data_IF_845653178756
#
_entry.id   IF_845653178756
#
_cell.length_a   1.000
_cell.length_b   1.000
_cell.length_c   1.000
_cell.angle_alpha   90.00
_cell.angle_beta   90.00
_cell.angle_gamma   90.00
#
_symmetry.space_group_name_H-M   'P 1'
#
loop_
_entity.id
_entity.type
_entity.pdbx_description
1 polymer ?
#
# COMPACT_ATOMS: atom_id res chain seq x y z
N UNK A 1 10.99 11.13 18.66
CA UNK A 1 10.27 11.83 18.65
C UNK A 1 10.20 13.20 17.77
N UNK A 2 9.50 13.37 16.52
CA UNK A 2 9.73 14.13 15.91
C UNK A 2 8.96 15.54 16.09
N UNK A 3 9.86 16.37 15.91
CA UNK A 3 9.66 17.67 16.60
C UNK A 3 8.79 18.71 15.11
N UNK A 4 8.06 19.85 15.17
CA UNK A 4 7.83 20.22 14.20
C UNK A 4 8.42 20.93 13.43
N UNK A 5 9.47 21.35 14.47
CA UNK A 5 10.91 22.41 13.65
C UNK A 5 11.35 21.87 12.66
N UNK A 6 11.43 20.64 12.66
CA UNK A 6 12.30 19.44 11.70
C UNK A 6 11.66 17.87 11.19
N UNK A 7 11.06 18.69 10.69
CA UNK A 7 10.13 17.81 9.92
C UNK A 7 10.99 16.08 9.33
N UNK A 8 10.54 15.28 8.94
CA UNK A 8 11.00 14.03 8.45
C UNK A 8 11.15 14.29 6.77
N UNK A 9 12.50 14.05 6.58
CA UNK A 9 13.38 14.05 4.85
C UNK A 9 11.65 13.95 4.10
N UNK A 10 11.75 14.94 2.83
CA UNK A 10 10.82 14.64 1.98
C UNK A 10 9.14 15.19 2.77
N UNK A 11 9.21 15.42 3.55
CA UNK A 11 8.00 16.28 4.38
C UNK A 11 8.58 18.16 4.50
N UNK A 12 7.50 18.69 3.76
CA UNK A 12 7.42 19.93 4.08
C UNK A 12 7.83 20.64 5.27
N UNK A 13 6.30 20.45 6.16
CA UNK A 13 5.59 20.93 7.14
C UNK A 13 4.70 20.06 7.99
N UNK A 14 4.53 19.73 9.06
CA UNK A 14 3.89 19.09 10.16
C UNK A 14 2.23 19.31 9.46
N UNK A 15 1.02 18.38 9.48
CA UNK A 15 -0.03 18.73 9.00
C UNK A 15 -0.74 19.27 10.35
N UNK A 16 -0.17 18.93 11.47
CA UNK A 16 -0.48 19.95 12.78
C UNK A 16 0.77 19.89 13.91
N UNK A 17 0.41 20.48 15.17
CA UNK A 17 1.47 20.38 15.79
C UNK A 17 1.31 20.70 17.09
N UNK A 18 1.31 20.40 17.81
CA UNK A 18 0.82 20.06 19.44
C UNK A 18 1.47 19.51 20.71
N UNK A 19 2.42 20.91 21.03
CA UNK A 19 3.07 20.40 22.59
C UNK A 19 4.44 20.21 21.66
N UNK A 20 4.83 21.06 20.62
CA UNK A 20 6.20 20.85 19.34
C UNK A 20 6.41 19.60 19.02
N UNK A 21 4.91 18.65 19.06
CA UNK A 21 5.01 17.25 18.11
C UNK A 21 4.38 17.23 17.12
N UNK A 22 5.09 16.67 16.09
CA UNK A 22 4.78 16.61 14.25
C UNK A 22 3.78 15.51 14.49
N UNK A 23 2.37 16.39 14.18
CA UNK A 23 1.54 15.37 13.95
C UNK A 23 1.01 15.05 12.46
N UNK A 24 -0.11 13.76 12.70
CA UNK A 24 0.02 13.24 11.38
C UNK A 24 -1.92 12.69 11.42
N UNK A 25 -2.31 12.79 10.20
CA UNK A 25 -3.83 11.73 9.95
C UNK A 25 -3.96 11.82 8.75
N UNK A 26 -4.47 10.40 8.61
CA UNK A 26 -5.02 9.77 7.62
C UNK A 26 -6.40 9.18 8.13
N UNK A 27 -7.13 9.60 6.61
CA UNK A 27 -8.74 8.67 6.27
C UNK A 27 -8.37 7.72 5.47
N UNK A 28 -9.37 6.89 5.69
CA UNK A 28 -9.42 5.49 4.68
C UNK A 28 -10.87 5.20 3.67
N UNK A 29 -10.42 4.44 2.69
CA UNK A 29 -11.63 5.07 1.72
C UNK A 29 -12.95 4.07 2.65
N UNK A 30 -12.75 2.97 3.47
CA UNK A 30 -13.99 2.61 3.82
C UNK A 30 -14.71 3.41 5.21
N UNK A 31 -13.76 4.62 5.40
CA UNK A 31 -14.52 5.50 6.24
C UNK A 31 -14.03 5.82 7.69
N UNK A 32 -12.99 4.84 8.17
CA UNK A 32 -11.93 4.88 9.12
C UNK A 32 -11.17 6.06 8.93
N UNK A 33 -10.57 6.58 10.16
CA UNK A 33 -9.44 7.28 10.35
C UNK A 33 -8.06 7.20 11.47
N UNK A 34 -7.47 7.37 11.75
CA UNK A 34 -6.07 7.76 12.28
C UNK A 34 -5.70 8.62 12.57
N UNK A 35 -5.27 9.00 13.75
CA UNK A 35 -4.09 10.44 14.11
C UNK A 35 -3.10 10.19 15.30
N UNK A 36 -2.38 10.78 15.31
CA UNK A 36 -1.33 10.78 16.28
C UNK A 36 -0.52 11.75 16.21
N UNK A 37 0.82 11.35 16.23
CA UNK A 37 2.52 12.26 16.16
C UNK A 37 3.13 11.23 15.54
N UNK A 38 4.06 11.74 14.49
CA UNK A 38 5.51 11.00 14.16
C UNK A 38 6.52 10.94 15.20
N UNK A 39 6.93 9.62 15.18
CA UNK A 39 7.99 9.11 15.75
C UNK A 39 9.09 8.55 15.29
N UNK A 40 10.49 8.95 15.29
CA UNK A 40 11.15 7.62 14.66
C UNK A 40 11.93 6.90 15.52
N UNK A 41 12.33 5.99 15.05
CA UNK A 41 12.75 4.42 15.83
C UNK A 41 13.26 3.41 14.72
N UNK A 42 14.24 2.51 15.22
CA UNK A 42 14.70 1.49 14.46
C UNK A 42 13.28 0.20 14.12
N UNK A 43 13.50 0.02 12.73
CA UNK A 43 12.41 -1.37 11.96
C UNK A 43 13.64 -1.89 11.77
N UNK A 44 12.83 -3.11 12.04
CA UNK A 44 14.10 -4.49 12.34
C UNK A 44 13.33 -5.46 11.26
N UNK A 45 14.28 -5.29 10.00
CA UNK A 45 13.45 -7.03 9.28
C UNK A 45 14.56 -8.18 9.65
N UNK A 46 14.51 -9.21 9.03
CA UNK A 46 15.09 -10.30 8.82
C UNK A 46 15.22 -10.67 7.41
N UNK A 47 16.75 -11.03 7.52
CA UNK A 47 16.88 -11.42 6.15
C UNK A 47 16.67 -12.56 5.97
N UNK A 48 17.00 -13.39 4.44
CA UNK A 48 16.98 -14.67 4.06
C UNK A 48 17.75 -15.65 4.70
N UNK A 49 19.18 -15.38 5.52
CA UNK A 49 20.25 -15.66 6.07
C UNK A 49 19.65 -16.19 7.70
N UNK A 50 18.28 -15.02 8.30
CA UNK A 50 18.21 -14.65 9.19
C UNK A 50 18.73 -13.71 9.94
N UNK A 51 19.49 -13.06 9.25
CA UNK A 51 20.18 -11.85 9.77
C UNK A 51 19.13 -11.14 9.91
N UNK A 52 19.57 -9.89 11.17
CA UNK A 52 18.75 -8.63 11.39
C UNK A 52 19.06 -7.28 10.88
N UNK A 53 18.56 -6.92 10.15
CA UNK A 53 18.88 -5.24 9.42
C UNK A 53 17.64 -4.60 9.86
N UNK A 54 18.77 -3.08 10.85
CA UNK A 54 17.74 -2.52 11.37
C UNK A 54 17.53 -1.41 10.04
N UNK A 55 16.71 -0.43 10.07
CA UNK A 55 16.50 1.03 9.54
C UNK A 55 15.89 1.44 10.08
N UNK A 56 16.22 3.11 10.44
CA UNK A 56 16.11 4.25 10.96
C UNK A 56 14.71 4.31 10.09
N UNK A 57 13.36 4.71 10.88
CA UNK A 57 11.70 5.12 9.84
C UNK A 57 11.11 6.21 10.71
N UNK A 58 10.52 6.85 10.19
CA UNK A 58 10.00 7.59 10.92
C UNK A 58 7.80 7.25 10.63
N UNK A 59 7.56 6.91 11.64
CA UNK A 59 6.08 6.73 11.41
C UNK A 59 5.08 6.96 12.68
N UNK A 60 4.13 7.00 12.27
CA UNK A 60 3.00 7.07 13.11
C UNK A 60 2.75 6.77 14.46
N UNK A 61 2.40 6.82 15.67
CA UNK A 61 2.31 6.93 16.62
C UNK A 61 0.60 7.37 16.88
N UNK A 62 -0.42 5.90 16.57
CA UNK A 62 -1.78 6.15 16.97
C UNK A 62 -1.84 7.14 18.59
N UNK A 63 -2.99 7.71 18.54
CA UNK A 63 -3.77 8.21 19.49
C UNK A 63 -4.89 8.49 19.75
N UNK A 64 -5.51 7.87 18.14
CA UNK A 64 -7.18 7.81 18.48
C UNK A 64 -6.94 7.18 16.99
N UNK A 65 -7.91 6.42 17.29
CA UNK A 65 -8.51 5.72 15.92
C UNK A 65 -10.51 5.67 15.61
N UNK A 66 -10.40 5.18 14.35
CA UNK A 66 -12.07 5.01 14.43
C UNK A 66 -12.61 3.82 13.70
N UNK A 67 -13.85 3.58 13.62
CA UNK A 67 -14.42 2.60 12.44
C UNK A 67 -13.64 1.01 12.65
N UNK A 68 -13.26 0.83 11.51
CA UNK A 68 -12.68 -0.80 12.09
C UNK A 68 -11.25 -1.00 12.34
N UNK A 69 -11.01 -0.06 13.02
CA UNK A 69 -9.59 0.35 13.68
C UNK A 69 -9.65 -0.14 15.12
N UNK A 70 -10.85 -0.08 15.77
CA UNK A 70 -10.85 -0.34 17.17
C UNK A 70 -10.70 -1.48 17.51
N UNK A 71 -11.43 -2.94 16.21
CA UNK A 71 -11.58 -4.01 16.30
C UNK A 71 -10.78 -4.91 15.26
N UNK A 72 -9.45 -4.40 15.49
CA UNK A 72 -8.89 -4.93 14.42
C UNK A 72 -8.05 -5.85 15.37
N UNK A 73 -6.96 -6.84 14.61
CA UNK A 73 -6.33 -7.61 15.58
C UNK A 73 -4.52 -7.19 14.94
N UNK A 74 -4.39 -6.70 14.29
CA UNK A 74 -3.45 -6.18 13.76
C UNK A 74 -2.98 -4.70 14.32
N UNK A 75 -2.03 -4.37 15.06
CA UNK A 75 -1.17 -3.02 15.92
C UNK A 75 -1.04 -1.97 14.89
N UNK A 76 -1.11 -2.03 13.62
CA UNK A 76 -0.99 -1.07 12.94
C UNK A 76 -1.16 -1.21 11.44
N UNK A 77 -0.70 -0.32 10.77
CA UNK A 77 -0.90 -0.24 8.93
C UNK A 77 1.19 -0.23 8.82
N UNK A 78 1.56 -0.95 7.50
CA UNK A 78 2.48 -0.37 7.16
C UNK A 78 1.95 -0.09 5.70
N UNK A 79 2.08 1.77 5.01
CA UNK A 79 1.62 2.21 3.80
C UNK A 79 3.16 2.03 3.24
N UNK A 80 2.69 0.91 2.15
CA UNK A 80 3.69 1.02 0.53
C UNK A 80 3.53 1.60 -0.51
N UNK A 81 2.75 2.46 -0.43
CA UNK A 81 2.73 3.51 -1.25
C UNK A 81 3.56 4.01 -1.45
N UNK A 82 3.80 5.05 -3.05
CA UNK A 82 4.97 6.16 -3.18
C UNK A 82 5.47 7.48 -2.24
N UNK A 83 6.26 7.49 -1.58
CA UNK A 83 6.61 8.44 -0.84
C UNK A 83 6.10 9.84 -1.18
N UNK A 84 5.38 10.57 -0.57
CA UNK A 84 5.05 11.84 -1.07
C UNK A 84 4.70 12.53 0.23
N UNK A 85 4.10 12.56 1.10
CA UNK A 85 2.96 13.29 2.14
C UNK A 85 4.33 13.52 3.23
N UNK A 86 4.60 12.29 3.74
CA UNK A 86 4.99 11.73 5.62
C UNK A 86 6.38 11.16 5.27
N UNK A 87 7.25 11.89 4.32
CA UNK A 87 8.52 11.17 3.33
C UNK A 87 8.82 10.12 2.99
N UNK A 88 10.07 9.29 3.40
CA UNK A 88 10.16 7.93 2.34
C UNK A 88 9.68 6.65 3.56
N UNK A 89 9.41 5.96 2.81
CA UNK A 89 8.79 4.84 3.20
C UNK A 89 9.95 3.61 3.80
N UNK A 90 9.54 2.56 4.29
CA UNK A 90 10.26 1.81 4.82
C UNK A 90 11.15 1.07 3.70
N UNK A 91 10.41 0.74 2.42
CA UNK A 91 11.04 0.55 1.64
C UNK A 91 12.41 1.39 0.78
N UNK A 92 11.89 2.37 0.75
CA UNK A 92 13.00 3.59 0.55
C UNK A 92 13.98 3.50 1.54
N UNK A 93 13.74 3.58 3.20
CA UNK A 93 14.40 3.03 4.07
C UNK A 93 15.57 2.12 4.05
N UNK A 94 15.37 1.05 3.50
CA UNK A 94 15.93 0.02 3.35
C UNK A 94 16.54 -0.05 2.34
N UNK A 95 15.84 0.42 0.71
CA UNK A 95 16.97 0.43 -0.06
C UNK A 95 18.20 1.32 0.62
N UNK A 96 17.79 2.66 0.78
CA UNK A 96 19.23 3.31 1.11
C UNK A 96 19.68 2.63 2.06
N UNK A 97 19.77 1.90 3.00
CA UNK A 97 20.82 1.23 3.58
C UNK A 97 21.47 0.49 3.32
N UNK A 98 20.71 -0.53 2.40
CA UNK A 98 21.73 -1.69 2.20
C UNK A 98 21.72 -1.73 0.97
N UNK A 99 21.84 -1.34 0.00
CA UNK A 99 21.69 -0.68 -1.56
C UNK A 99 21.08 -2.16 -2.17
N UNK A 100 19.88 -2.66 -1.64
CA UNK A 100 19.19 -3.77 -2.29
C UNK A 100 18.38 -2.75 -3.16
N UNK A 101 17.94 -3.63 -4.33
CA UNK A 101 16.92 -3.51 -5.19
C UNK A 101 15.63 -2.39 -4.74
N UNK A 102 15.17 -1.79 -5.29
CA UNK A 102 13.79 -0.72 -4.79
C UNK A 102 12.36 -1.25 -5.58
N UNK A 103 12.44 -2.41 -4.77
CA UNK A 103 11.17 -3.22 -5.04
C UNK A 103 10.82 -3.97 -4.09
N UNK A 104 10.02 -4.36 -4.11
CA UNK A 104 9.05 -5.29 -2.84
C UNK A 104 8.02 -6.15 -4.05
N UNK A 105 7.60 -7.43 -3.35
CA UNK A 105 6.67 -8.57 -4.39
C UNK A 105 5.71 -9.01 -2.96
N UNK A 106 4.53 -8.92 -3.39
CA UNK A 106 3.59 -9.76 -2.49
C UNK A 106 3.14 -11.16 -2.93
N UNK A 107 2.66 -12.18 -2.19
CA UNK A 107 2.57 -13.11 -2.05
C UNK A 107 1.29 -13.49 -1.42
N UNK A 108 -0.12 -13.06 -1.61
CA UNK A 108 -0.95 -13.45 -0.90
C UNK A 108 -1.39 -15.07 -0.53
N UNK A 109 -1.39 -15.58 0.11
CA UNK A 109 -2.15 -17.15 0.09
C UNK A 109 -3.04 -17.25 1.59
N UNK A 110 -4.26 -18.31 1.30
CA UNK A 110 -5.40 -18.44 2.03
C UNK A 110 -4.66 -18.71 3.59
N UNK A 111 -3.10 -19.30 3.92
CA UNK A 111 -2.48 -19.40 5.40
C UNK A 111 -1.18 -18.73 5.38
N UNK A 112 -0.48 -18.89 4.56
CA UNK A 112 0.56 -18.52 4.87
C UNK A 112 1.25 -17.87 3.59
N UNK A 113 0.95 -16.68 3.44
CA UNK A 113 2.01 -15.85 2.68
C UNK A 113 3.40 -15.38 2.69
N UNK A 114 4.15 -14.22 1.71
CA UNK A 114 5.39 -14.14 1.69
C UNK A 114 5.13 -12.75 1.14
N UNK A 115 6.11 -11.62 2.31
CA UNK A 115 6.23 -10.01 1.40
C UNK A 115 7.96 -10.09 1.52
N UNK A 116 8.29 -9.79 0.27
CA UNK A 116 9.87 -9.98 0.26
C UNK A 116 10.41 -8.47 -0.01
N UNK A 117 11.33 -7.76 0.36
CA UNK A 117 11.49 -6.57 0.06
C UNK A 117 13.12 -6.44 -0.03
N UNK A 118 13.48 -5.62 -1.72
CA UNK A 118 14.80 -5.82 -2.30
C UNK A 118 15.26 -6.78 -2.60
N UNK A 119 14.28 -7.62 -3.07
CA UNK A 119 14.52 -9.20 -3.69
C UNK A 119 14.74 -9.10 -5.32
N UNK A 120 15.45 -9.69 -5.71
CA UNK A 120 15.56 -9.91 -7.44
C UNK A 120 14.26 -11.01 -7.66
N UNK A 121 13.40 -10.40 -9.01
CA UNK A 121 12.60 -11.12 -9.26
C UNK A 121 12.93 -12.41 -9.79
N UNK A 122 12.49 -13.82 -9.27
CA UNK A 122 13.22 -14.60 -9.64
C UNK A 122 13.01 -15.21 -10.96
N UNK A 123 14.19 -15.62 -11.85
CA UNK A 123 13.94 -15.87 -13.35
C UNK A 123 13.16 -16.75 -13.39
N UNK A 124 13.05 -17.66 -12.63
CA UNK A 124 11.47 -18.57 -12.96
C UNK A 124 10.26 -18.22 -12.68
N UNK A 125 10.13 -17.09 -12.50
CA UNK A 125 9.08 -16.80 -12.01
C UNK A 125 8.53 -15.56 -13.86
N UNK A 126 7.44 -16.15 -14.06
CA UNK A 126 7.23 -15.89 -15.79
C UNK A 126 6.32 -15.17 -15.77
N UNK A 127 6.59 -14.06 -15.25
CA UNK A 127 5.69 -12.87 -14.88
C UNK A 127 5.32 -11.97 -15.65
N UNK A 128 4.06 -11.27 -16.30
CA UNK A 128 3.88 -10.48 -17.17
C UNK A 128 3.87 -9.14 -16.56
N UNK A 129 4.60 -8.11 -17.09
CA UNK A 129 4.65 -6.75 -17.23
C UNK A 129 4.05 -5.68 -17.23
N UNK A 130 3.16 -5.12 -16.51
CA UNK A 130 2.66 -4.21 -17.03
C UNK A 130 3.07 -2.54 -16.53
N UNK A 131 2.74 -1.49 -16.93
CA UNK A 131 3.46 0.16 -16.73
C UNK A 131 2.64 0.50 -15.39
N UNK A 132 2.92 0.97 -14.48
CA UNK A 132 1.75 1.68 -13.75
C UNK A 132 1.85 3.10 -14.72
N UNK A 133 1.10 4.03 -13.68
CA UNK A 133 0.27 5.49 -14.33
C UNK A 133 1.27 6.51 -13.85
N UNK A 134 2.07 5.80 -13.03
CA UNK A 134 3.61 7.09 -12.28
C UNK A 134 2.01 7.71 -11.38
N UNK A 135 1.71 7.61 -10.40
CA UNK A 135 1.26 8.31 -9.48
C UNK A 135 1.36 7.66 -7.73
N UNK A 136 0.95 8.44 -6.41
CA UNK A 136 1.33 7.88 -5.75
C UNK A 136 0.94 6.11 -5.07
N UNK A 137 -0.40 6.04 -5.53
CA UNK A 137 -0.96 4.57 -5.73
C UNK A 137 -0.70 4.04 -6.80
N UNK A 138 -0.36 2.80 -6.55
CA UNK A 138 -0.23 1.47 -7.76
C UNK A 138 -1.17 1.24 -8.71
N UNK A 139 -1.67 2.41 -9.75
CA UNK A 139 -2.58 2.53 -10.62
C UNK A 139 -1.63 1.95 -11.73
N UNK A 140 -2.89 1.06 -12.34
CA UNK A 140 -2.71 0.45 -13.80
C UNK A 140 -4.03 0.79 -14.76
N UNK A 141 -3.82 0.62 -15.77
CA UNK A 141 -5.37 0.58 -16.49
C UNK A 141 -5.56 -0.58 -16.93
N UNK A 142 -7.22 -0.68 -16.62
CA UNK A 142 -7.58 -1.68 -16.74
C UNK A 142 -8.51 -1.79 -18.21
N UNK A 143 -8.17 -2.15 -19.17
CA UNK A 143 -8.96 -2.28 -20.52
C UNK A 143 -9.74 -3.41 -20.60
N UNK A 144 -10.28 -4.13 -19.81
CA UNK A 144 -11.18 -5.53 -20.04
C UNK A 144 -11.38 -7.05 -18.89
N UNK A 145 -12.31 -6.96 -18.87
CA UNK A 145 -12.48 -7.99 -17.80
C UNK A 145 -12.69 -9.43 -18.53
N UNK A 146 -12.30 -10.57 -18.49
CA UNK A 146 -12.73 -11.68 -19.14
C UNK A 146 -12.71 -12.81 -18.12
N UNK A 147 -13.80 -13.60 -18.31
CA UNK A 147 -14.45 -14.84 -17.51
C UNK A 147 -14.07 -16.16 -18.60
N UNK A 148 -13.50 -16.77 -18.42
CA UNK A 148 -13.10 -18.17 -19.48
C UNK A 148 -13.25 -17.68 -20.96
N UNK A 149 -12.28 -16.44 -21.11
CA UNK A 149 -11.46 -16.18 -22.02
C UNK A 149 -12.41 -14.79 -22.89
N UNK A 150 -13.89 -15.00 -22.16
CA UNK A 150 -14.55 -14.47 -23.36
C UNK A 150 -14.73 -12.80 -22.16
N UNK A 151 -14.55 -11.31 -23.13
CA UNK A 151 -14.83 -10.28 -22.58
C UNK A 151 -16.46 -10.66 -21.66
N UNK A 152 -16.08 -9.33 -20.50
CA UNK A 152 -17.56 -9.20 -20.24
C UNK A 152 -18.39 -8.18 -21.05
N UNK A 153 -17.77 -7.47 -21.81
CA UNK A 153 -18.45 -5.98 -22.52
C UNK A 153 -18.86 -5.07 -22.27
N UNK A 154 -18.17 -4.93 -21.07
CA UNK A 154 -17.93 -3.19 -20.97
C UNK A 154 -16.99 -2.72 -21.41
N UNK A 155 -17.26 -1.24 -21.96
CA UNK A 155 -16.44 -0.30 -22.74
C UNK A 155 -14.93 -0.22 -21.62
N UNK A 156 -13.94 -0.11 -22.23
CA UNK A 156 -12.98 0.32 -21.44
C UNK A 156 -12.77 1.71 -20.95
N UNK A 157 -13.66 2.58 -21.18
CA UNK A 157 -13.68 3.52 -20.40
C UNK A 157 -14.92 3.58 -19.16
N UNK A 158 -15.10 2.43 -18.58
CA UNK A 158 -16.25 1.89 -17.29
C UNK A 158 -14.98 1.66 -15.79
N UNK A 159 -13.90 1.23 -16.65
CA UNK A 159 -13.21 0.81 -15.76
C UNK A 159 -12.31 2.13 -15.37
N UNK A 160 -12.01 3.09 -15.30
CA UNK A 160 -11.38 3.97 -15.09
C UNK A 160 -9.88 3.41 -14.74
N UNK A 161 -9.34 4.42 -13.77
CA UNK A 161 -7.96 4.10 -13.29
C UNK A 161 -8.10 2.80 -12.00
N UNK A 162 -7.38 2.27 -12.52
CA UNK A 162 -7.23 0.90 -11.29
C UNK A 162 -6.13 0.92 -10.55
N UNK A 163 -6.56 0.96 -8.84
CA UNK A 163 -5.65 0.93 -7.88
C UNK A 163 -5.23 -0.77 -7.45
N UNK A 164 -3.91 -1.16 -7.46
CA UNK A 164 -3.91 -2.10 -7.05
C UNK A 164 -3.37 -2.22 -5.47
N UNK A 165 -4.65 -2.57 -4.62
CA UNK A 165 -4.18 -2.44 -3.11
C UNK A 165 -4.39 -3.96 -2.05
N UNK A 166 -3.52 -3.92 -2.04
CA UNK A 166 -3.39 -5.23 -0.85
C UNK A 166 -4.21 -4.76 0.82
N UNK A 167 -4.75 -3.64 0.76
CA UNK A 167 -5.43 -3.38 1.88
C UNK A 167 -7.19 -3.34 1.80
N UNK A 168 -7.11 -3.57 0.25
CA UNK A 168 -8.67 -3.35 -0.12
C UNK A 168 -8.95 -5.22 0.01
N UNK A 169 -10.13 -5.99 0.65
CA UNK A 169 -10.83 -6.92 0.91
C UNK A 169 -11.19 -7.75 -1.04
N UNK A 170 -11.75 -7.08 -1.70
CA UNK A 170 -12.55 -7.56 -2.59
C UNK A 170 -12.50 -6.30 -3.72
N UNK A 171 -12.55 -6.64 -4.68
CA UNK A 171 -12.38 -6.09 -5.69
C UNK A 171 -13.53 -5.08 -6.05
N UNK A 172 -13.91 -3.80 -6.46
CA UNK A 172 -14.38 -2.91 -6.47
C UNK A 172 -14.52 -2.28 -7.58
N UNK A 173 -15.94 -2.33 -8.58
CA UNK A 173 -16.12 -1.89 -9.69
C UNK A 173 -16.41 -0.69 -10.21
N UNK A 174 -16.58 0.27 -11.09
CA UNK A 174 -17.75 1.00 -10.91
C UNK A 174 -18.71 0.71 -11.74
N UNK A 175 -20.12 1.30 -11.16
CA UNK A 175 -21.31 0.60 -11.99
C UNK A 175 -21.71 -0.13 -12.86
N UNK A 176 -21.23 0.59 -14.06
CA UNK A 176 -21.48 -0.07 -15.60
C UNK A 176 -20.50 -1.64 -15.42
N UNK A 177 -19.08 -1.34 -15.04
CA UNK A 177 -18.01 -2.45 -15.25
C UNK A 177 -19.16 -3.66 -13.98
N UNK A 178 -19.33 -3.14 -13.06
CA UNK A 178 -19.73 -4.12 -12.54
C UNK A 178 -20.77 -5.04 -12.73
N UNK A 179 -22.03 -4.13 -13.27
CA UNK A 179 -23.20 -4.68 -13.81
C UNK A 179 -22.81 -5.91 -14.78
N UNK A 180 -21.60 -5.60 -16.29
CA UNK A 180 -21.14 -5.94 -17.12
C UNK A 180 -20.73 -7.39 -16.60
N UNK A 181 -20.09 -7.60 -15.38
CA UNK A 181 -19.14 -8.75 -14.87
C UNK A 181 -20.42 -9.86 -14.02
N UNK A 182 -21.40 -9.33 -13.53
CA UNK A 182 -22.23 -9.46 -12.35
C UNK A 182 -23.25 -10.47 -13.96
N UNK A 183 -23.78 -9.57 -14.89
CA UNK A 183 -24.49 -10.01 -16.45
C UNK A 183 -24.16 -10.89 -16.73
N UNK A 184 -22.91 -11.24 -17.22
CA UNK A 184 -21.91 -12.14 -17.91
C UNK A 184 -21.47 -13.65 -16.76
N UNK A 185 -21.58 -13.18 -15.50
CA UNK A 185 -21.63 -14.49 -14.12
C UNK A 185 -22.79 -15.02 -14.47
N UNK A 186 -24.20 -14.14 -14.49
CA UNK A 186 -25.66 -14.69 -14.24
C UNK A 186 -25.66 -15.77 -15.38
N UNK A 187 -25.19 -15.10 -17.06
CA UNK A 187 -25.16 -16.11 -17.70
C UNK A 187 -24.78 -17.67 -18.18
N UNK A 188 -23.93 -17.67 -16.92
CA UNK A 188 -23.27 -19.05 -17.02
C UNK A 188 -23.54 -19.85 -15.82
N UNK A 189 -24.65 -19.64 -14.75
CA UNK A 189 -25.19 -20.29 -14.03
C UNK A 189 -26.46 -20.49 -14.56
#
# INVERSE_FOLDING_TARGET
QISCSSPPEGMYSCSSCAAGRCGYSVSYTEGSSIRGHLVEDDVWFATASGARTGVRSSFGCQTYESGLFYSQVADGISGFSQARSYGPTLIDALHRRTASPDVFSICLAETVGALVLGGAVPSSLKANWIPYLGSSTYVVDLKDIRIGGKSVGAASSSYRASIIDSGTTFMYLPPNAYRAVRDFWRTQC
#
